data_IF_034895390227
#
_entry.id   IF_034895390227
#
_cell.length_a   1.000
_cell.length_b   1.000
_cell.length_c   1.000
_cell.angle_alpha   90.00
_cell.angle_beta   90.00
_cell.angle_gamma   90.00
#
_symmetry.space_group_name_H-M   'P 1'
#
loop_
_entity.id
_entity.type
_entity.pdbx_description
1 polymer ?
#
# COMPACT_ATOMS: atom_id res chain seq x y z
N UNK A 1 -11.49 -22.10 -3.06
CA UNK A 1 -12.25 -20.72 -2.83
C UNK A 1 -11.62 -19.18 -2.91
N UNK A 2 -11.15 -18.52 -3.99
CA UNK A 2 -10.52 -16.98 -3.53
C UNK A 2 -11.37 -16.14 -3.59
N UNK A 3 -11.28 -15.69 -2.62
CA UNK A 3 -12.40 -14.32 -1.97
C UNK A 3 -11.77 -12.84 -1.79
N UNK A 4 -11.66 -12.16 -2.85
CA UNK A 4 -11.37 -10.89 -2.54
C UNK A 4 -12.11 -9.50 -2.17
N UNK A 5 -11.88 -8.38 -1.37
CA UNK A 5 -12.53 -7.16 -0.86
C UNK A 5 -12.02 -5.92 -1.15
N UNK A 6 -12.66 -5.35 -2.01
CA UNK A 6 -12.31 -4.08 -2.23
C UNK A 6 -12.38 -3.18 -0.95
N UNK A 7 -10.92 -2.87 -0.71
CA UNK A 7 -10.89 -1.81 0.50
C UNK A 7 -11.38 -0.63 0.75
N UNK A 8 -12.00 -0.03 -0.89
CA UNK A 8 -12.53 1.38 -0.59
C UNK A 8 -13.89 1.14 -0.20
N UNK A 9 -14.79 -0.29 0.07
CA UNK A 9 -15.83 0.07 0.34
C UNK A 9 -15.79 0.06 2.12
N UNK A 10 -17.37 0.05 2.82
CA UNK A 10 -17.07 -0.41 4.01
C UNK A 10 -17.45 -1.94 4.51
N UNK A 11 -16.34 -2.18 5.73
CA UNK A 11 -16.39 -3.45 6.37
C UNK A 11 -17.47 -4.27 5.93
N UNK A 12 -17.98 -5.73 5.23
CA UNK A 12 -19.01 -5.76 5.25
C UNK A 12 -19.37 -6.51 6.97
N UNK A 13 -20.31 -6.43 7.37
CA UNK A 13 -21.29 -6.90 8.62
C UNK A 13 -20.81 -8.29 8.71
N UNK A 14 -20.08 -9.43 9.60
CA UNK A 14 -19.91 -10.65 9.53
C UNK A 14 -21.04 -11.40 9.74
N UNK A 15 -22.19 -11.24 10.47
CA UNK A 15 -23.71 -11.51 11.04
C UNK A 15 -24.61 -11.10 9.82
N UNK A 16 -24.56 -10.34 9.39
CA UNK A 16 -25.59 -9.83 7.87
C UNK A 16 -25.28 -10.54 7.11
N UNK A 17 -26.48 -11.11 6.48
CA UNK A 17 -26.53 -12.28 5.25
C UNK A 17 -27.01 -11.21 3.75
N UNK A 18 -25.77 -11.31 3.15
CA UNK A 18 -25.86 -10.35 2.02
C UNK A 18 -27.06 -11.03 0.64
N UNK A 19 -27.87 -10.95 0.58
CA UNK A 19 -28.78 -11.76 -0.51
C UNK A 19 -28.45 -11.42 -1.87
N UNK A 20 -27.94 -12.55 -2.17
CA UNK A 20 -27.25 -13.03 -3.82
C UNK A 20 -28.65 -12.79 -5.08
N UNK A 21 -28.51 -12.41 -5.68
CA UNK A 21 -29.19 -12.93 -7.51
C UNK A 21 -28.73 -13.46 -8.27
N UNK A 22 -29.13 -15.03 -8.89
CA UNK A 22 -28.54 -16.06 -9.09
C UNK A 22 -29.40 -15.91 -10.67
N UNK A 23 -28.67 -16.55 -11.63
CA UNK A 23 -29.09 -16.83 -12.84
C UNK A 23 -28.33 -18.14 -13.17
N UNK A 24 -28.83 -19.33 -13.24
CA UNK A 24 -28.01 -20.36 -13.82
C UNK A 24 -27.41 -20.70 -12.54
N UNK A 25 -27.77 -20.46 -11.20
CA UNK A 25 -27.32 -21.38 -9.76
C UNK A 25 -26.09 -20.68 -9.81
N UNK A 26 -25.50 -19.45 -10.57
CA UNK A 26 -24.35 -18.63 -10.41
C UNK A 26 -24.72 -17.52 -9.97
N UNK A 27 -24.47 -16.74 -8.90
CA UNK A 27 -24.65 -15.78 -8.17
C UNK A 27 -24.00 -14.22 -8.74
N UNK A 28 -25.02 -13.70 -9.54
CA UNK A 28 -24.80 -12.00 -10.71
C UNK A 28 -24.89 -11.25 -9.64
N UNK A 29 -25.34 -10.59 -8.93
CA UNK A 29 -25.57 -9.60 -8.17
C UNK A 29 -25.68 -9.08 -6.84
N UNK A 30 -25.68 -8.35 -5.85
CA UNK A 30 -26.06 -8.21 -4.72
C UNK A 30 -25.90 -6.70 -4.38
N UNK A 31 -26.07 -5.63 -3.29
CA UNK A 31 -25.48 -4.48 -3.23
C UNK A 31 -24.17 -4.26 -2.57
N UNK A 32 -23.67 -5.90 -2.32
CA UNK A 32 -21.50 -5.68 -2.35
C UNK A 32 -21.24 -6.21 -3.22
N UNK A 33 -21.85 -6.10 -4.54
CA UNK A 33 -21.62 -6.66 -5.87
C UNK A 33 -20.02 -5.72 -6.29
N UNK A 34 -20.25 -4.44 -6.06
CA UNK A 34 -18.78 -4.12 -6.62
C UNK A 34 -17.54 -3.78 -5.68
N UNK A 35 -17.74 -5.17 -4.49
CA UNK A 35 -17.07 -4.84 -3.21
C UNK A 35 -16.44 -6.01 -3.59
N UNK A 36 -17.03 -7.12 -4.05
CA UNK A 36 -16.28 -8.89 -3.75
C UNK A 36 -15.89 -9.32 -5.16
N UNK A 37 -14.71 -9.83 -5.25
CA UNK A 37 -14.51 -10.92 -6.18
C UNK A 37 -13.54 -12.14 -5.51
N UNK A 38 -14.78 -12.94 -6.35
CA UNK A 38 -14.58 -14.61 -6.19
C UNK A 38 -14.45 -15.14 -7.06
N UNK A 39 -13.29 -16.70 -6.92
CA UNK A 39 -12.95 -17.58 -7.83
C UNK A 39 -13.61 -18.46 -7.14
N UNK A 40 -14.65 -19.77 -7.48
CA UNK A 40 -14.62 -20.80 -6.43
C UNK A 40 -15.04 -21.63 -7.61
N UNK A 41 -14.99 -22.88 -7.47
CA UNK A 41 -14.77 -24.24 -7.99
C UNK A 41 -16.51 -24.58 -7.84
N UNK A 42 -17.10 -24.92 -8.69
CA UNK A 42 -18.65 -25.08 -9.20
C UNK A 42 -19.43 -26.38 -8.96
N UNK A 43 -18.27 -27.55 -9.20
CA UNK A 43 -18.77 -29.34 -9.71
C UNK A 43 -17.94 -29.99 -9.00
N UNK A 44 -17.67 -29.38 -7.28
CA UNK A 44 -16.98 -30.73 -6.76
C UNK A 44 -16.04 -31.03 -7.48
N UNK A 45 -15.42 -31.38 -8.23
CA UNK A 45 -14.69 -32.26 -9.16
C UNK A 45 -13.23 -31.97 -8.78
N UNK A 46 -12.26 -33.30 -9.08
CA UNK A 46 -11.07 -33.35 -8.23
C UNK A 46 -10.16 -32.85 -8.82
N UNK A 47 -10.40 -31.51 -9.92
CA UNK A 47 -9.25 -31.00 -10.73
C UNK A 47 -9.99 -29.87 -11.70
N UNK A 48 -10.21 -28.41 -10.66
CA UNK A 48 -10.66 -27.45 -11.02
C UNK A 48 -9.39 -26.84 -12.16
N UNK A 49 -9.49 -27.16 -13.04
CA UNK A 49 -8.74 -26.69 -14.68
C UNK A 49 -9.27 -25.85 -15.74
N UNK A 50 -10.73 -25.83 -15.62
CA UNK A 50 -11.33 -25.38 -16.76
C UNK A 50 -12.56 -23.94 -16.31
N UNK A 51 -12.04 -22.48 -16.80
CA UNK A 51 -13.36 -21.56 -16.31
C UNK A 51 -14.09 -21.67 -17.06
N UNK A 52 -15.54 -21.31 -16.60
CA UNK A 52 -16.54 -21.44 -16.66
C UNK A 52 -17.42 -23.04 -17.16
N UNK A 53 -16.81 -23.92 -17.01
CA UNK A 53 -16.98 -25.50 -16.83
C UNK A 53 -16.41 -25.62 -15.42
N UNK A 54 -15.85 -25.67 -14.66
CA UNK A 54 -15.18 -25.92 -13.16
C UNK A 54 -15.09 -24.98 -12.55
N UNK A 55 -14.95 -23.87 -12.77
CA UNK A 55 -14.16 -22.93 -11.87
C UNK A 55 -15.23 -21.52 -12.37
N UNK A 56 -15.68 -20.61 -11.78
CA UNK A 56 -16.72 -19.61 -12.02
C UNK A 56 -16.45 -18.52 -11.25
N UNK A 57 -15.81 -17.23 -12.16
CA UNK A 57 -15.67 -15.87 -11.92
C UNK A 57 -16.49 -14.98 -11.38
N UNK A 58 -16.38 -14.33 -10.24
CA UNK A 58 -17.51 -13.42 -9.91
C UNK A 58 -16.89 -11.94 -9.79
N UNK A 59 -17.24 -10.97 -10.13
CA UNK A 59 -16.12 -9.69 -10.12
C UNK A 59 -14.54 -9.92 -10.07
N UNK A 60 -13.85 -10.88 -10.88
CA UNK A 60 -12.75 -11.10 -10.80
C UNK A 60 -11.98 -10.25 -11.55
N UNK A 61 -12.31 -9.45 -12.65
CA UNK A 61 -12.03 -8.49 -13.51
C UNK A 61 -12.56 -7.14 -13.27
N UNK A 62 -13.28 -6.44 -12.02
CA UNK A 62 -13.51 -5.79 -11.15
C UNK A 62 -13.13 -5.20 -10.14
N UNK A 63 -12.26 -6.14 -9.63
CA UNK A 63 -11.37 -5.57 -8.49
C UNK A 63 -9.62 -5.10 -8.99
N UNK A 64 -9.97 -5.00 -9.93
CA UNK A 64 -8.32 -4.69 -10.50
C UNK A 64 -8.08 -3.44 -10.65
N UNK A 65 -7.61 -3.27 -9.29
CA UNK A 65 -6.30 -2.21 -9.18
C UNK A 65 -6.07 -2.88 -7.54
N UNK A 66 -4.32 -2.80 -8.04
CA UNK A 66 -3.56 -3.16 -6.68
C UNK A 66 -3.31 -2.54 -5.29
N UNK A 67 -4.02 -1.65 -5.57
CA UNK A 67 -3.87 0.15 -5.04
C UNK A 67 -4.25 -0.18 -3.78
N UNK A 68 -3.54 -0.11 -3.20
CA UNK A 68 -4.16 0.05 -1.20
C UNK A 68 -4.53 1.64 -1.32
N UNK A 69 -3.26 2.56 -1.94
CA UNK A 69 -3.59 3.94 -1.84
C UNK A 69 -3.38 4.56 -3.62
N UNK A 70 -4.78 5.20 -4.00
CA UNK A 70 -5.29 6.47 -4.64
C UNK A 70 -4.86 7.58 -4.77
N UNK A 71 -4.00 7.99 -5.35
CA UNK A 71 -3.97 9.60 -5.07
C UNK A 71 -4.86 10.25 -6.32
N UNK A 72 -4.67 11.44 -6.37
CA UNK A 72 -5.79 12.14 -7.32
C UNK A 72 -5.04 12.27 -8.60
N UNK A 73 -3.84 12.23 -8.57
CA UNK A 73 -2.96 12.11 -9.78
C UNK A 73 -3.00 11.18 -10.37
N UNK A 74 -3.61 10.17 -10.06
CA UNK A 74 -3.74 8.44 -10.79
C UNK A 74 -2.62 7.55 -10.30
N UNK A 75 -1.55 8.12 -9.13
CA UNK A 75 -0.33 7.24 -8.64
C UNK A 75 -1.41 5.92 -7.98
N UNK A 76 -0.81 5.17 -8.16
CA UNK A 76 -1.22 4.00 -7.12
C UNK A 76 -0.45 3.60 -6.56
N UNK A 77 -0.79 3.47 -5.15
CA UNK A 77 0.56 2.65 -4.26
C UNK A 77 -0.03 1.47 -3.42
N UNK A 78 0.97 0.28 -3.34
CA UNK A 78 0.66 -1.20 -2.50
C UNK A 78 0.21 -0.80 -1.35
N UNK A 79 -0.08 -1.72 -0.52
CA UNK A 79 -0.72 -1.72 1.04
C UNK A 79 1.08 -1.69 1.57
N UNK A 80 1.24 -0.85 3.10
CA UNK A 80 2.37 -1.18 3.62
C UNK A 80 2.74 -2.54 4.16
N UNK A 81 4.54 -2.12 4.05
CA UNK A 81 5.42 -3.25 4.48
C UNK A 81 6.18 -2.94 5.23
N UNK A 82 6.97 -4.15 5.71
CA UNK A 82 7.30 -3.64 6.84
C UNK A 82 9.21 -3.76 5.95
N UNK A 83 10.11 -3.65 5.41
CA UNK A 83 10.94 -3.84 4.72
C UNK A 83 11.87 -4.68 5.25
N UNK A 84 12.51 -6.11 4.21
CA UNK A 84 13.66 -7.25 4.94
C UNK A 84 14.78 -6.25 4.59
N UNK A 85 15.77 -5.68 5.87
CA UNK A 85 17.16 -4.57 5.19
C UNK A 85 17.67 -5.65 4.52
N UNK A 86 18.57 -4.71 3.66
CA UNK A 86 19.35 -4.96 2.71
C UNK A 86 20.97 -5.23 3.62
N UNK A 87 21.98 -6.51 3.36
CA UNK A 87 23.28 -6.09 3.91
C UNK A 87 24.15 -5.13 3.39
N UNK A 88 24.88 -4.37 3.50
CA UNK A 88 25.97 -3.66 2.91
C UNK A 88 26.78 -4.27 2.02
N UNK A 89 26.85 -5.65 1.78
CA UNK A 89 27.31 -6.42 0.67
C UNK A 89 26.18 -6.39 -0.33
N UNK A 90 25.07 -7.21 -0.22
CA UNK A 90 23.73 -6.91 -0.61
C UNK A 90 23.50 -5.71 -1.64
N UNK A 91 23.41 -4.52 -0.88
CA UNK A 91 23.12 -2.90 -1.38
C UNK A 91 24.29 -3.20 -2.38
N UNK A 92 25.31 -3.12 -2.21
CA UNK A 92 26.47 -2.31 -2.88
C UNK A 92 26.72 -3.32 -4.65
N UNK A 93 26.45 -5.25 -3.96
CA UNK A 93 26.30 -5.37 -5.55
C UNK A 93 24.49 -5.35 -6.45
N UNK A 94 23.81 -4.45 -5.76
CA UNK A 94 22.61 -4.19 -6.40
C UNK A 94 22.13 -2.76 -6.54
N UNK A 95 23.14 -2.06 -5.50
CA UNK A 95 22.42 -0.36 -6.54
C UNK A 95 22.15 0.22 -7.08
N UNK A 96 23.37 -0.07 -8.23
CA UNK A 96 23.38 0.73 -9.60
C UNK A 96 21.59 0.11 -10.32
N UNK A 97 21.49 -1.35 -10.09
CA UNK A 97 20.15 -1.86 -10.82
C UNK A 97 18.84 -0.89 -9.99
N UNK A 98 18.89 -0.64 -8.74
CA UNK A 98 18.19 0.02 -7.67
C UNK A 98 18.01 1.32 -7.99
N UNK A 99 18.81 1.80 -8.51
CA UNK A 99 19.53 3.81 -8.56
C UNK A 99 19.57 3.98 -7.00
N UNK A 100 20.15 3.21 -6.41
CA UNK A 100 21.15 3.48 -4.88
C UNK A 100 22.21 4.35 -5.55
N UNK A 101 22.61 5.06 -4.76
CA UNK A 101 23.75 6.14 -4.93
C UNK A 101 25.00 5.27 -4.05
N UNK A 102 24.82 5.02 -2.29
CA UNK A 102 25.32 4.67 -1.64
C UNK A 102 25.21 4.17 -0.22
N UNK A 103 25.81 3.10 -0.32
CA UNK A 103 25.82 2.14 0.86
C UNK A 103 26.40 1.88 1.99
N UNK A 104 25.83 2.10 2.96
CA UNK A 104 26.40 2.50 4.30
C UNK A 104 26.71 1.29 5.53
N UNK A 105 24.82 1.56 5.56
CA UNK A 105 24.86 0.36 7.10
C UNK A 105 25.01 -1.39 6.25
N UNK A 106 24.87 -2.00 7.64
CA UNK A 106 25.43 -3.52 7.49
C UNK A 106 23.37 -4.14 7.59
N UNK A 107 22.66 -3.29 8.10
CA UNK A 107 21.20 -3.50 7.84
C UNK A 107 20.58 -2.49 7.56
N UNK A 108 20.23 -2.07 6.13
CA UNK A 108 19.84 -0.91 5.32
C UNK A 108 18.57 -1.27 5.27
N UNK A 109 17.38 -0.84 6.10
CA UNK A 109 15.93 -1.05 5.48
C UNK A 109 15.24 -0.32 4.51
N UNK A 110 16.50 0.77 4.47
CA UNK A 110 15.72 1.34 2.92
C UNK A 110 16.23 0.98 1.57
N UNK A 111 17.71 0.43 1.81
CA UNK A 111 17.48 -0.18 0.37
C UNK A 111 16.54 -1.58 0.12
N UNK A 112 16.95 -2.49 1.53
CA UNK A 112 15.55 -3.06 1.99
C UNK A 112 14.17 -3.11 1.06
N UNK A 113 13.44 -1.77 1.27
CA UNK A 113 12.56 -1.25 0.90
C UNK A 113 12.30 -0.93 -0.76
N UNK A 114 13.68 -0.57 -0.93
CA UNK A 114 13.90 -0.10 -2.52
C UNK A 114 13.91 -0.85 -3.33
N UNK A 115 14.63 -2.43 -2.97
CA UNK A 115 14.51 -3.94 -3.24
C UNK A 115 13.46 -4.13 -3.66
N UNK A 116 12.60 -4.49 -2.50
CA UNK A 116 11.11 -4.75 -2.83
C UNK A 116 10.30 -4.04 -3.80
N UNK A 117 10.68 -2.76 -3.71
CA UNK A 117 10.07 -1.94 -4.86
C UNK A 117 10.39 -2.00 -6.16
N UNK A 118 11.28 -2.59 -6.12
CA UNK A 118 12.23 -2.97 -7.73
C UNK A 118 12.54 -1.56 -7.93
N UNK A 119 13.18 -0.97 -6.91
CA UNK A 119 13.89 0.25 -7.44
C UNK A 119 13.42 1.73 -7.02
N UNK A 120 14.22 2.78 -6.57
CA UNK A 120 14.02 3.96 -6.45
C UNK A 120 12.91 4.37 -6.77
N UNK A 121 12.69 4.78 -8.26
CA UNK A 121 12.01 5.53 -8.96
C UNK A 121 10.09 4.63 -8.86
N UNK A 122 10.38 3.45 -8.08
CA UNK A 122 9.23 2.85 -7.34
C UNK A 122 8.57 3.05 -6.43
N UNK A 123 9.22 3.67 -5.58
CA UNK A 123 9.11 4.40 -4.20
C UNK A 123 8.28 5.66 -4.10
N UNK A 124 7.43 5.96 -3.24
CA UNK A 124 6.60 7.36 -3.25
C UNK A 124 8.35 8.23 -3.35
N UNK A 125 8.10 9.57 -3.71
CA UNK A 125 8.31 10.99 -3.52
C UNK A 125 8.09 11.81 -2.45
N UNK A 126 8.62 12.56 -2.02
CA UNK A 126 7.83 13.55 -0.72
C UNK A 126 6.62 14.18 -0.84
N UNK A 127 6.53 14.39 -1.88
CA UNK A 127 5.69 14.97 -2.92
C UNK A 127 4.29 14.18 -2.79
N UNK A 128 4.62 12.78 -2.99
CA UNK A 128 3.35 11.94 -2.88
C UNK A 128 2.87 11.88 -1.55
N UNK A 129 3.86 11.51 -0.74
CA UNK A 129 4.26 11.48 0.94
C UNK A 129 3.01 12.46 1.41
N UNK A 130 3.21 13.89 1.03
CA UNK A 130 2.66 15.11 1.47
C UNK A 130 1.15 14.48 1.08
N UNK A 131 0.87 14.06 -0.13
CA UNK A 131 -0.92 13.80 -0.99
C UNK A 131 -1.45 12.84 -0.19
N UNK A 132 -0.72 12.11 0.05
CA UNK A 132 -1.11 11.17 1.29
C UNK A 132 -1.62 11.28 2.71
N UNK A 133 -0.52 11.91 3.27
CA UNK A 133 -1.10 12.67 4.61
C UNK A 133 -1.97 13.74 4.21
N UNK A 134 -2.58 14.64 3.23
CA UNK A 134 -3.63 15.58 2.80
C UNK A 134 -4.95 14.25 2.42
N UNK A 135 -5.02 13.38 2.45
CA UNK A 135 -6.18 12.13 1.85
C UNK A 135 -6.09 12.02 3.18
N UNK A 136 -5.28 11.67 4.54
CA UNK A 136 -5.79 10.85 5.93
C UNK A 136 -6.16 11.80 6.77
N UNK A 137 -5.84 13.69 6.65
CA UNK A 137 -6.13 14.49 7.17
C UNK A 137 -7.61 14.88 7.04
N UNK A 138 -8.57 15.24 7.88
CA UNK A 138 -9.56 15.88 8.07
C UNK A 138 -9.53 17.55 7.31
N UNK A 139 -10.42 17.67 6.49
CA UNK A 139 -10.33 18.67 5.45
C UNK A 139 -9.45 19.29 4.05
N UNK A 140 -8.86 18.14 3.95
CA UNK A 140 -7.76 17.81 3.06
C UNK A 140 -6.73 18.73 3.21
N UNK A 141 -5.97 18.97 3.99
CA UNK A 141 -5.13 20.22 4.12
C UNK A 141 -3.94 20.20 2.94
N UNK A 142 -3.33 21.33 2.90
CA UNK A 142 -2.40 21.05 1.86
C UNK A 142 -1.08 20.90 2.45
N UNK A 143 -0.52 19.45 2.23
CA UNK A 143 1.40 19.67 2.65
C UNK A 143 1.87 18.62 1.70
N UNK A 144 2.56 20.09 1.37
CA UNK A 144 3.95 19.92 0.86
C UNK A 144 4.71 19.11 0.97
N UNK A 145 6.29 18.82 0.26
CA UNK A 145 6.77 17.56 0.29
C UNK A 145 7.41 17.37 1.52
N UNK A 146 8.03 19.02 1.75
CA UNK A 146 8.67 19.38 3.44
C UNK A 146 8.33 20.17 4.21
N UNK A 147 6.88 19.81 4.05
CA UNK A 147 6.58 20.85 5.07
C UNK A 147 6.05 20.36 6.73
N UNK A 148 6.22 20.92 7.67
CA UNK A 148 5.59 20.35 9.36
C UNK A 148 4.35 21.10 9.14
N UNK A 149 3.06 20.59 9.19
CA UNK A 149 1.98 20.79 9.36
C UNK A 149 1.56 20.39 10.55
N UNK A 150 0.75 20.96 11.30
CA UNK A 150 0.27 20.70 12.99
C UNK A 150 -1.10 21.20 12.79
N UNK A 151 -1.77 20.63 13.92
CA UNK A 151 -3.09 21.48 14.50
C UNK A 151 -3.71 20.55 13.27
N UNK A 152 -3.68 19.02 13.30
CA UNK A 152 -4.23 17.99 11.76
C UNK A 152 -5.63 17.22 13.42
N UNK A 153 -6.13 17.38 12.43
CA UNK A 153 -7.25 16.14 12.91
C UNK A 153 -7.01 14.81 11.76
N UNK A 154 -6.59 13.66 12.73
CA UNK A 154 -6.69 12.21 12.19
C UNK A 154 -8.00 11.91 12.39
N UNK A 155 -8.73 11.22 10.96
CA UNK A 155 -10.06 10.55 11.23
C UNK A 155 -9.50 8.84 11.57
N UNK A 156 -9.82 8.12 12.59
CA UNK A 156 -9.28 7.11 12.73
C UNK A 156 -10.07 5.85 11.78
N UNK A 157 -9.76 5.20 11.44
CA UNK A 157 -10.15 4.15 9.96
C UNK A 157 -9.79 4.15 9.05
N UNK A 158 -9.44 5.76 8.30
CA UNK A 158 -8.84 6.34 7.24
C UNK A 158 -7.57 6.19 6.97
N UNK A 159 -6.94 5.82 7.54
CA UNK A 159 -5.43 4.78 7.18
C UNK A 159 -5.52 3.55 6.89
N UNK A 160 -6.08 3.14 7.99
CA UNK A 160 -6.57 1.55 8.07
C UNK A 160 -6.92 1.14 6.92
N UNK A 161 -8.08 1.47 6.40
CA UNK A 161 -8.73 1.58 5.20
C UNK A 161 -8.06 1.75 3.79
N UNK A 162 -6.80 2.39 4.26
CA UNK A 162 -5.68 2.34 3.25
C UNK A 162 -4.80 1.47 2.80
N UNK A 163 -4.71 0.80 4.04
CA UNK A 163 -3.50 -0.65 4.57
C UNK A 163 -2.33 -0.20 5.01
N UNK A 164 -2.65 1.24 5.94
CA UNK A 164 -1.90 1.94 6.50
C UNK A 164 -1.56 2.25 8.17
N UNK A 165 -0.55 2.13 8.86
CA UNK A 165 -0.71 1.79 10.36
C UNK A 165 -1.78 2.61 11.29
N UNK A 166 -2.36 2.77 12.22
CA UNK A 166 -2.78 3.60 13.60
C UNK A 166 -2.54 3.65 14.66
N UNK A 167 -2.13 4.43 15.45
CA UNK A 167 -2.53 6.18 15.00
C UNK A 167 -1.09 7.06 14.69
N UNK A 168 -0.03 6.30 14.58
CA UNK A 168 1.21 6.91 13.81
C UNK A 168 2.15 5.87 13.51
N UNK A 169 2.74 5.98 12.33
CA UNK A 169 3.57 6.08 10.98
C UNK A 169 4.54 6.51 10.31
N UNK A 170 5.37 6.03 9.58
CA UNK A 170 6.39 6.72 9.02
C UNK A 170 6.78 5.66 7.55
N UNK A 171 5.86 6.57 6.86
CA UNK A 171 6.77 5.79 5.68
C UNK A 171 8.03 6.19 4.90
N UNK A 172 8.81 5.44 4.47
CA UNK A 172 10.24 5.82 3.73
C UNK A 172 9.57 6.50 2.15
N UNK A 173 10.43 7.59 1.69
CA UNK A 173 10.05 7.72 0.67
C UNK A 173 11.24 7.00 -0.67
N UNK A 174 11.58 7.37 -1.99
CA UNK A 174 12.66 7.19 -2.29
C UNK A 174 13.71 7.84 -2.68
N UNK A 175 13.79 9.65 -1.71
CA UNK A 175 14.57 10.34 -2.10
C UNK A 175 15.46 10.33 -1.06
N UNK A 176 16.80 9.67 -1.49
CA UNK A 176 18.14 9.93 -1.27
C UNK A 176 18.99 11.11 -0.58
N UNK A 177 19.08 11.27 1.48
CA UNK A 177 19.49 12.57 1.07
C UNK A 177 20.92 12.54 1.66
N UNK A 178 21.74 11.17 1.76
CA UNK A 178 22.95 11.06 1.60
C UNK A 178 23.12 9.53 2.19
N UNK A 179 24.46 8.90 2.06
CA UNK A 179 24.83 7.90 2.26
C UNK A 179 24.37 7.48 3.34
N UNK A 180 24.10 8.17 4.51
CA UNK A 180 23.16 7.50 5.63
C UNK A 180 21.97 7.80 5.83
N UNK A 181 20.84 8.43 5.20
CA UNK A 181 20.02 8.90 5.30
C UNK A 181 19.19 9.34 4.02
N UNK A 182 17.80 8.41 4.07
CA UNK A 182 16.82 8.58 2.93
C UNK A 182 15.61 9.77 3.63
N UNK A 183 14.51 10.22 2.92
CA UNK A 183 14.00 10.81 3.01
C UNK A 183 12.64 9.97 3.62
N UNK A 184 11.90 10.47 4.50
CA UNK A 184 10.53 9.69 4.93
C UNK A 184 9.79 10.71 5.43
N UNK A 185 8.19 10.66 5.83
CA UNK A 185 7.36 11.19 6.36
C UNK A 185 6.31 10.21 7.54
N UNK A 186 6.54 11.05 8.47
CA UNK A 186 5.90 10.84 9.96
C UNK A 186 4.85 11.58 10.08
N UNK A 187 3.37 10.36 10.27
CA UNK A 187 1.70 10.70 10.09
C UNK A 187 1.39 10.34 11.63
N UNK A 188 1.00 11.80 12.14
CA UNK A 188 0.71 11.39 13.65
C UNK A 188 -0.89 12.05 14.25
N UNK A 189 -1.73 11.34 14.73
CA UNK A 189 -3.09 12.24 14.97
C UNK A 189 -3.09 13.94 14.74
N UNK A 190 -2.20 14.26 15.60
CA UNK A 190 -2.30 16.34 15.21
C UNK A 190 -1.13 16.86 14.13
N UNK A 191 -0.26 15.79 13.71
CA UNK A 191 1.04 16.55 12.99
C UNK A 191 1.51 15.49 11.65
N UNK A 192 1.77 16.34 10.81
CA UNK A 192 3.15 15.87 9.57
C UNK A 192 4.09 16.27 9.79
N UNK A 193 5.19 15.90 9.58
CA UNK A 193 6.50 16.06 8.86
C UNK A 193 7.03 15.33 8.76
N UNK A 194 8.30 15.80 7.91
CA UNK A 194 9.52 15.41 6.95
C UNK A 194 10.70 15.09 8.03
N UNK A 195 11.02 14.05 7.62
CA UNK A 195 12.72 13.41 8.37
C UNK A 195 13.50 13.56 7.38
N UNK A 196 14.51 14.37 7.51
CA UNK A 196 15.81 14.34 6.74
C UNK A 196 17.39 14.08 7.92
N UNK A 197 17.51 14.39 8.91
CA UNK A 197 18.06 13.78 10.14
C UNK A 197 18.19 14.13 11.59
N UNK A 198 18.46 13.45 12.18
CA UNK A 198 19.07 11.72 11.90
C UNK A 198 17.77 10.85 11.14
N UNK A 199 17.26 10.32 9.96
CA UNK A 199 16.85 9.71 9.47
C UNK A 199 17.59 8.21 9.18
N UNK A 200 18.26 7.33 9.89
CA UNK A 200 19.18 6.29 9.49
C UNK A 200 18.60 5.54 8.87
N UNK A 201 18.84 4.77 7.56
CA UNK A 201 18.28 3.49 6.69
C UNK A 201 18.54 2.49 7.01
N UNK A 202 19.24 2.66 8.61
CA UNK A 202 18.86 0.99 9.43
C UNK A 202 17.49 0.92 10.40
N UNK A 203 17.56 1.74 10.26
CA UNK A 203 16.13 1.94 11.50
C UNK A 203 14.75 1.25 10.83
N UNK A 204 14.32 -0.05 11.50
CA UNK A 204 13.24 -1.09 11.19
C UNK A 204 11.88 -0.31 11.58
N UNK A 205 11.87 0.69 11.98
CA UNK A 205 10.35 0.91 12.30
C UNK A 205 9.57 1.74 11.39
N UNK A 206 10.68 1.84 10.39
CA UNK A 206 9.41 2.35 8.96
C UNK A 206 9.09 1.68 8.21
N UNK A 207 8.34 1.95 7.55
CA UNK A 207 7.52 1.21 6.27
C UNK A 207 7.44 1.89 5.32
N UNK A 208 7.13 1.05 3.93
CA UNK A 208 7.21 1.36 2.86
C UNK A 208 5.89 0.66 1.80
N UNK A 209 5.86 1.50 0.85
CA UNK A 209 4.99 1.25 -0.17
C UNK A 209 5.51 1.48 -2.01
N UNK A 210 5.17 0.65 -2.50
CA UNK A 210 5.47 0.85 -3.73
C UNK A 210 4.36 1.46 -4.83
N UNK A 211 5.09 2.22 -5.88
CA UNK A 211 4.18 2.18 -6.76
C UNK A 211 3.56 1.35 -7.74
N UNK A 212 2.39 1.00 -7.64
CA UNK A 212 1.26 -0.46 -7.96
C UNK A 212 1.81 -0.10 -9.41
N UNK A 213 1.51 -1.32 -10.31
CA UNK A 213 1.04 -1.68 -11.75
C UNK A 213 -0.57 -0.76 -12.21
#
# INVERSE_FOLDING_TARGET
MILSYNTKCEALDPVKTYSWSTEDNKPVSNATSNCVAAVFEINGSKKPNKQNEDVALFNANGLGSSCAIELDSGKCFTAAFTPTPLTKAECEAQKSELGIKECYYEDDYWAGAVKQCGGVGNMPTMADLGKIASAIYEGNPTVGAYNIVKNLTYKSGTATSLGLPEPSFSLWSGEEYSEYSAYSRYFNPTHTHYYNYPNYRDESGRQAICLGD
#
